data_IF_968436855595
#
_entry.id   IF_968436855595
#
_cell.length_a   1.000
_cell.length_b   1.000
_cell.length_c   1.000
_cell.angle_alpha   90.00
_cell.angle_beta   90.00
_cell.angle_gamma   90.00
#
_symmetry.space_group_name_H-M   'P 1'
#
loop_
_entity.id
_entity.type
_entity.pdbx_description
1 polymer ?
#
# COMPACT_ATOMS: atom_id res chain seq x y z
N UNK A 1 -3.73 -14.89 11.01
CA UNK A 1 -4.09 -12.95 11.19
C UNK A 1 -4.83 -11.96 10.30
N UNK A 2 -5.12 -11.24 10.54
CA UNK A 2 -5.66 -10.37 9.69
C UNK A 2 -4.58 -9.56 8.78
N UNK A 3 -4.79 -8.99 7.68
CA UNK A 3 -4.37 -8.27 6.74
C UNK A 3 -4.17 -6.72 7.66
N UNK A 4 -2.97 -6.46 7.41
CA UNK A 4 -2.94 -5.08 8.05
C UNK A 4 -2.08 -4.25 6.75
N UNK A 5 -3.02 -3.04 6.85
CA UNK A 5 -3.31 -1.80 5.84
C UNK A 5 -3.10 -0.81 6.02
N UNK A 6 -2.98 0.14 5.06
CA UNK A 6 -2.43 1.69 5.36
C UNK A 6 -2.10 2.53 4.29
N UNK A 7 -1.75 4.23 4.25
CA UNK A 7 -1.39 4.48 3.78
C UNK A 7 0.05 5.53 3.62
N UNK A 8 0.64 5.69 2.44
CA UNK A 8 1.87 5.98 1.86
C UNK A 8 1.93 7.68 1.61
N UNK A 9 2.58 8.17 2.57
CA UNK A 9 2.87 9.34 2.17
C UNK A 9 4.31 9.85 2.21
N UNK A 10 4.95 11.05 0.76
CA UNK A 10 6.52 11.15 0.51
C UNK A 10 6.31 12.04 -0.36
N UNK A 11 7.29 12.37 -0.77
CA UNK A 11 7.57 12.83 -2.11
C UNK A 11 7.81 12.38 -3.49
N UNK A 12 7.72 13.19 -4.29
CA UNK A 12 7.53 12.75 -5.77
C UNK A 12 8.41 13.36 -6.50
N UNK A 13 9.90 13.27 -7.27
CA UNK A 13 10.29 14.04 -8.01
C UNK A 13 10.76 13.18 -9.49
N UNK A 14 10.04 13.22 -10.09
CA UNK A 14 10.04 12.56 -11.68
C UNK A 14 9.63 11.51 -11.38
N UNK A 15 10.48 9.96 -11.45
CA UNK A 15 9.82 8.77 -11.70
C UNK A 15 10.27 8.40 -10.38
N UNK A 16 10.87 9.03 -9.53
CA UNK A 16 11.62 8.59 -7.94
C UNK A 16 10.37 8.63 -7.22
N UNK A 17 9.70 7.90 -6.50
CA UNK A 17 9.13 8.36 -4.88
C UNK A 17 9.57 7.93 -3.96
N UNK A 18 9.96 9.13 -2.70
CA UNK A 18 10.60 8.95 -1.78
C UNK A 18 9.71 8.83 -0.55
N UNK A 19 9.24 7.39 0.07
CA UNK A 19 8.17 7.16 1.10
C UNK A 19 9.18 7.92 2.57
N UNK A 20 8.25 8.76 2.97
CA UNK A 20 8.34 9.53 4.38
C UNK A 20 7.79 9.27 5.76
N UNK A 21 6.28 8.55 5.16
CA UNK A 21 5.70 8.72 6.34
C UNK A 21 4.87 7.10 6.04
N UNK A 22 4.82 6.52 6.90
CA UNK A 22 3.45 5.21 7.21
C UNK A 22 2.46 5.59 7.63
N UNK A 23 1.39 5.18 7.24
CA UNK A 23 0.13 5.60 8.41
C UNK A 23 -0.66 3.96 8.12
N UNK A 24 -0.60 3.45 9.37
CA UNK A 24 -1.17 1.99 9.68
C UNK A 24 -2.94 2.31 10.41
N UNK A 25 -3.61 2.04 8.91
CA UNK A 25 -5.01 2.05 9.29
C UNK A 25 -6.00 0.40 9.86
N UNK A 26 -6.64 1.04 10.58
CA UNK A 26 -7.80 -0.04 11.05
C UNK A 26 -7.97 -1.11 9.22
N UNK A 27 -7.48 -2.44 9.78
CA UNK A 27 -8.87 -3.19 8.33
C UNK A 27 -9.95 -3.59 9.15
N UNK A 28 -11.00 -2.75 8.78
CA UNK A 28 -12.59 -2.94 9.09
C UNK A 28 -12.96 -3.97 8.84
N UNK A 29 -12.45 -4.98 7.61
CA UNK A 29 -12.84 -6.31 7.44
C UNK A 29 -12.48 -7.41 7.91
N UNK A 30 -11.55 -6.94 9.15
CA UNK A 30 -10.80 -8.02 10.28
C UNK A 30 -10.80 -9.22 9.54
N UNK A 31 -9.92 -9.53 8.04
CA UNK A 31 -9.97 -10.21 7.35
C UNK A 31 -8.45 -10.60 6.66
N UNK A 32 -8.27 -12.37 6.95
CA UNK A 32 -6.68 -11.96 6.49
C UNK A 32 -6.84 -12.38 4.83
N UNK A 33 -7.53 -12.22 4.49
CA UNK A 33 -7.54 -12.48 2.71
C UNK A 33 -8.14 -10.91 1.84
N UNK A 34 -8.71 -9.77 2.87
CA UNK A 34 -9.24 -8.60 1.96
C UNK A 34 -8.68 -7.87 3.24
N UNK A 35 -8.88 -6.79 2.96
CA UNK A 35 -9.02 -5.25 3.80
C UNK A 35 -9.84 -4.25 2.79
N UNK A 36 -10.12 -3.39 3.86
CA UNK A 36 -10.88 -1.66 3.52
C UNK A 36 -10.23 -1.05 4.92
N UNK A 37 -10.45 0.39 4.81
CA UNK A 37 -9.95 1.34 5.60
C UNK A 37 -11.33 2.00 5.92
N UNK A 38 -11.50 3.01 6.75
CA UNK A 38 -12.42 3.84 7.09
C UNK A 38 -12.12 5.03 6.38
N UNK A 39 -12.73 5.73 5.60
CA UNK A 39 -12.67 7.19 4.71
C UNK A 39 -12.57 7.94 5.65
N UNK A 40 -12.95 8.18 6.65
CA UNK A 40 -12.54 9.10 7.82
C UNK A 40 -11.11 9.10 8.37
N UNK A 41 -10.54 7.90 8.21
CA UNK A 41 -9.29 7.68 8.63
C UNK A 41 -8.35 7.94 7.81
N UNK A 42 -8.39 7.66 6.36
CA UNK A 42 -8.06 8.14 4.98
C UNK A 42 -7.91 9.58 5.46
N UNK A 43 -8.78 10.37 5.48
CA UNK A 43 -9.10 11.60 5.42
C UNK A 43 -7.86 12.44 6.48
N UNK A 44 -7.82 12.07 7.56
CA UNK A 44 -6.84 12.80 8.74
C UNK A 44 -5.57 12.06 8.35
N UNK A 45 -5.06 11.03 7.74
CA UNK A 45 -4.06 10.41 7.29
C UNK A 45 -3.37 11.73 6.36
N UNK A 46 -4.42 11.89 5.06
CA UNK A 46 -4.04 12.76 4.03
C UNK A 46 -4.00 14.27 5.02
N UNK A 47 -4.87 14.49 5.90
CA UNK A 47 -4.39 16.17 6.29
C UNK A 47 -3.12 15.97 7.00
N UNK A 48 -2.61 14.97 7.99
CA UNK A 48 -1.47 14.56 7.87
C UNK A 48 -0.46 14.96 7.21
N UNK A 49 -0.54 14.53 6.10
CA UNK A 49 1.11 14.60 5.09
C UNK A 49 0.52 16.25 4.43
N UNK A 50 -0.40 16.60 4.47
CA UNK A 50 -0.29 17.79 3.70
C UNK A 50 0.57 18.70 4.98
N UNK A 51 -0.14 18.85 6.43
CA UNK A 51 0.76 19.67 7.41
C UNK A 51 2.27 18.92 7.37
N UNK A 52 2.66 18.09 6.78
CA UNK A 52 3.85 17.81 6.89
C UNK A 52 4.69 18.59 5.43
N UNK A 53 3.67 18.87 4.41
CA UNK A 53 4.32 18.93 3.33
C UNK A 53 4.69 17.87 2.92
N UNK A 54 3.86 16.67 2.18
CA UNK A 54 4.18 15.51 1.69
C UNK A 54 2.80 14.94 0.82
N UNK A 55 3.21 14.24 0.10
CA UNK A 55 1.62 13.78 -0.55
C UNK A 55 1.55 12.81 -0.75
N UNK A 56 0.15 12.26 -0.84
CA UNK A 56 -0.24 10.55 -0.59
C UNK A 56 0.80 10.08 -2.07
N UNK A 57 1.28 9.03 -2.09
CA UNK A 57 1.93 8.15 -2.56
C UNK A 57 1.00 6.80 -3.35
N UNK A 58 0.42 6.04 -2.55
CA UNK A 58 -0.49 5.20 -2.60
C UNK A 58 -1.08 4.53 -1.18
N UNK A 59 -0.89 3.07 -1.36
CA UNK A 59 -1.51 2.31 -0.21
C UNK A 59 -0.60 1.42 -0.14
N UNK A 60 -0.74 0.70 1.45
CA UNK A 60 0.01 -0.67 1.81
C UNK A 60 -0.90 -1.88 2.16
N UNK A 61 -0.46 -3.09 1.97
CA UNK A 61 -1.66 -4.57 2.50
C UNK A 61 -0.74 -5.37 3.26
N UNK A 62 -0.57 -6.27 3.79
CA UNK A 62 -0.09 -7.72 4.14
C UNK A 62 -0.99 -8.56 3.26
N UNK A 63 -0.15 -9.82 3.14
CA UNK A 63 -0.66 -10.95 2.48
C UNK A 63 -0.13 -12.06 3.77
N UNK A 64 -0.91 -12.03 4.51
CA UNK A 64 -0.58 -12.97 5.37
C UNK A 64 -0.34 -15.03 5.59
N UNK A 65 -0.78 -14.94 4.42
CA UNK A 65 -0.80 -16.68 3.73
C UNK A 65 -0.24 -16.58 1.84
N UNK A 66 0.00 -15.66 1.50
CA UNK A 66 0.24 -15.43 0.12
C UNK A 66 1.01 -15.01 -0.49
N UNK A 67 1.90 -15.34 -1.15
CA UNK A 67 2.91 -13.97 -1.95
C UNK A 67 2.94 -12.90 -2.31
N UNK A 68 3.81 -11.76 -2.35
CA UNK A 68 3.88 -10.19 -2.10
C UNK A 68 3.89 -10.07 -4.04
N UNK A 69 2.18 -10.35 -4.03
CA UNK A 69 1.69 -9.96 -5.57
C UNK A 69 -0.18 -9.87 -5.72
N UNK A 70 -0.37 -8.98 -6.52
CA UNK A 70 -1.51 -8.52 -6.21
C UNK A 70 -2.12 -9.50 -6.56
N UNK A 71 -3.56 -9.79 -5.68
CA UNK A 71 -4.20 -10.93 -6.72
C UNK A 71 -5.57 -10.17 -7.43
N UNK A 72 -6.27 -11.06 -7.56
CA UNK A 72 -7.45 -10.51 -8.99
C UNK A 72 -8.28 -9.28 -7.91
N UNK A 73 -8.35 -9.54 -7.12
CA UNK A 73 -9.39 -8.26 -5.83
C UNK A 73 -8.27 -7.33 -5.81
N UNK A 74 -7.18 -7.77 -5.38
CA UNK A 74 -6.21 -6.16 -5.46
C UNK A 74 -5.79 -5.30 -6.93
N UNK A 75 -6.01 -6.72 -7.91
CA UNK A 75 -6.27 -5.26 -8.81
C UNK A 75 -7.23 -4.80 -9.36
N UNK A 76 -8.80 -5.24 -9.38
CA UNK A 76 -9.96 -4.75 -9.33
C UNK A 76 -10.30 -3.43 -8.58
N UNK A 77 -9.88 -4.08 -7.23
CA UNK A 77 -9.94 -2.50 -6.20
C UNK A 77 -9.25 -1.15 -6.40
N UNK A 78 -7.63 -1.82 -7.70
CA UNK A 78 -7.08 -0.14 -7.80
C UNK A 78 -7.56 0.95 -9.14
N UNK A 79 -8.18 1.70 -8.24
CA UNK A 79 -8.70 2.63 -8.81
C UNK A 79 -8.06 3.83 -9.50
N UNK A 80 -6.88 3.95 -8.65
CA UNK A 80 -5.76 4.68 -9.29
C UNK A 80 -5.00 4.71 -9.52
N UNK A 81 -4.14 4.89 -10.89
CA UNK A 81 -3.57 4.77 -12.12
C UNK A 81 -2.55 5.53 -11.54
N UNK A 82 -2.25 6.14 -10.75
CA UNK A 82 -1.09 7.26 -9.88
C UNK A 82 -0.29 6.78 -8.69
N UNK A 83 -1.02 5.75 -8.02
CA UNK A 83 -0.73 4.81 -7.05
C UNK A 83 0.03 4.40 -6.68
N UNK A 84 0.71 4.01 -5.69
CA UNK A 84 1.98 2.94 -5.56
C UNK A 84 0.65 2.03 -4.71
N UNK A 85 1.00 0.58 -5.31
CA UNK A 85 0.35 -0.46 -4.36
C UNK A 85 1.91 -1.48 -3.87
N UNK A 86 1.71 -1.23 -2.28
CA UNK A 86 2.71 -1.88 -1.89
C UNK A 86 2.31 -2.94 -1.04
N UNK A 87 3.11 -4.43 -1.17
CA UNK A 87 2.14 -5.73 -0.34
C UNK A 87 3.74 -6.37 0.25
N UNK A 88 3.26 -6.58 1.53
CA UNK A 88 4.60 -7.41 2.51
C UNK A 88 3.80 -8.73 2.34
N UNK A 89 4.27 -9.91 2.36
CA UNK A 89 4.03 -10.97 2.29
C UNK A 89 5.00 -11.42 3.46
N UNK A 90 4.07 -12.10 4.82
CA UNK A 90 4.45 -12.50 5.39
C UNK A 90 4.36 -14.32 6.03
N UNK A 91 4.23 -14.83 4.63
CA UNK A 91 3.44 -16.44 4.70
C UNK A 91 4.65 -17.08 5.25
N UNK A 92 6.26 -16.84 4.49
CA UNK A 92 7.05 -16.93 5.48
C UNK A 92 7.86 -16.27 6.38
N UNK A 93 7.61 -16.34 7.73
CA UNK A 93 7.75 -15.08 8.60
C UNK A 93 8.72 -15.02 8.98
N UNK A 94 9.88 -15.95 8.62
CA UNK A 94 11.16 -15.69 8.68
C UNK A 94 11.95 -14.91 7.76
N UNK A 95 11.19 -14.60 6.25
CA UNK A 95 11.86 -14.11 5.46
C UNK A 95 10.13 -13.14 5.01
N UNK A 96 10.22 -12.37 5.54
CA UNK A 96 9.22 -11.26 4.45
C UNK A 96 9.37 -10.71 3.64
N UNK A 97 8.74 -10.74 2.32
CA UNK A 97 8.86 -10.06 1.25
C UNK A 97 8.00 -8.76 0.83
N UNK A 98 8.72 -7.35 0.41
CA UNK A 98 7.90 -6.31 0.30
C UNK A 98 7.97 -6.17 -1.19
N UNK A 99 6.84 -5.72 -1.94
CA UNK A 99 7.09 -5.38 -3.36
C UNK A 99 6.09 -4.39 -3.36
N UNK A 100 6.31 -3.64 -4.97
CA UNK A 100 6.05 -1.94 -4.93
C UNK A 100 5.03 -2.48 -6.25
N UNK A 101 4.10 -2.21 -6.29
CA UNK A 101 3.46 -2.26 -7.93
C UNK A 101 2.26 -0.75 -8.56
N UNK A 102 2.57 -0.87 -9.74
CA UNK A 102 1.39 0.29 -10.51
C UNK A 102 0.50 -0.80 -11.07
N UNK A 103 -0.52 -0.36 -11.02
CA UNK A 103 -1.89 -1.30 -11.49
C UNK A 103 -2.48 -0.73 -12.39
N UNK A 104 -2.83 -0.65 -13.18
CA UNK A 104 -3.33 0.26 -14.35
C UNK A 104 -4.47 -1.13 -15.14
N UNK A 105 -5.64 -0.16 -15.26
CA UNK A 105 -6.76 -1.71 -16.29
C UNK A 105 -6.45 -3.27 -15.93
N UNK A 106 -6.46 -3.29 -15.05
CA UNK A 106 -6.18 -4.57 -13.91
C UNK A 106 -4.95 -5.29 -14.49
N UNK A 107 -3.97 -4.41 -14.55
CA UNK A 107 -2.70 -5.05 -15.23
C UNK A 107 -1.53 -4.67 -13.76
N UNK A 108 -1.09 -5.66 -13.49
CA UNK A 108 0.39 -4.95 -12.43
C UNK A 108 1.72 -5.35 -12.60
N UNK A 109 2.37 -4.16 -12.66
CA UNK A 109 3.79 -3.99 -13.15
C UNK A 109 4.63 -3.54 -11.87
N UNK A 110 6.18 -4.46 -11.41
CA UNK A 110 5.99 -4.44 -10.38
C UNK A 110 7.11 -3.01 -10.19
N UNK A 111 7.22 -2.29 -9.57
CA UNK A 111 7.84 -0.69 -9.28
C UNK A 111 9.54 -1.50 -9.04
N UNK A 112 10.84 -1.13 -8.89
CA UNK A 112 11.54 -1.39 -7.95
C UNK A 112 12.08 -0.55 -6.60
N UNK A 113 12.17 -1.29 -5.61
CA UNK A 113 12.07 -0.82 -4.21
C UNK A 113 13.51 -0.40 -4.31
N UNK A 114 14.31 0.41 -3.90
CA UNK A 114 15.71 0.91 -2.99
C UNK A 114 15.92 1.14 -1.68
N UNK A 115 16.80 0.75 -0.93
CA UNK A 115 16.41 1.11 0.66
C UNK A 115 17.61 2.13 0.99
N UNK A 116 17.21 2.81 1.55
CA UNK A 116 18.10 3.59 2.10
C UNK A 116 18.31 4.16 3.10
#
# INVERSE_FOLDING_TARGET
PEEICGLIGGTKDGDVREVKELYVLENIDHSNEHFSMNPLDQLKAVKDMRAKGIVPLGNFHSHPESPSRPSEEDKRLAYDKEASYMIISIMNEDEPVLKSFRIVDNVSNEEEIEYI
#
